data_IF_838652617122
#
_entry.id   IF_838652617122
#
_cell.length_a   1.000
_cell.length_b   1.000
_cell.length_c   1.000
_cell.angle_alpha   90.00
_cell.angle_beta   90.00
_cell.angle_gamma   90.00
#
_symmetry.space_group_name_H-M   'P 1'
#
loop_
_entity.id
_entity.type
_entity.pdbx_description
1 polymer ?
#
# COMPACT_ATOMS: atom_id res chain seq x y z
N UNK A 1 24.76 13.88 -0.60
CA UNK A 1 23.85 13.60 -1.54
C UNK A 1 22.73 13.97 -1.00
N UNK A 2 22.34 13.75 -0.15
CA UNK A 2 21.49 13.39 0.86
C UNK A 2 19.91 14.71 1.57
N UNK A 3 20.47 16.10 1.08
CA UNK A 3 19.57 17.04 0.93
C UNK A 3 18.76 17.51 0.07
N UNK A 4 17.93 16.85 -0.74
CA UNK A 4 17.38 17.69 -2.51
C UNK A 4 16.08 16.60 -2.30
N UNK A 5 16.29 15.25 -1.25
CA UNK A 5 14.96 14.26 -0.95
C UNK A 5 13.83 15.26 -0.07
N UNK A 6 14.82 15.43 0.79
CA UNK A 6 13.95 16.12 1.96
C UNK A 6 13.19 17.69 1.31
N UNK A 7 13.51 18.40 0.93
CA UNK A 7 12.88 19.26 0.20
C UNK A 7 11.61 19.04 -0.65
N UNK A 8 11.47 18.08 -1.53
CA UNK A 8 10.43 17.84 -2.16
C UNK A 8 9.08 17.05 -1.16
N UNK A 9 9.45 16.46 -0.08
CA UNK A 9 8.80 16.07 0.99
C UNK A 9 8.13 16.98 1.63
N UNK A 10 9.31 18.20 2.37
CA UNK A 10 8.73 19.05 2.73
C UNK A 10 7.85 20.23 2.01
N UNK A 11 8.14 20.45 0.53
CA UNK A 11 7.20 21.02 -0.37
C UNK A 11 5.98 20.63 -0.43
N UNK A 12 5.49 19.10 -0.63
CA UNK A 12 4.11 18.41 -0.95
C UNK A 12 3.48 18.25 0.66
N UNK A 13 3.65 18.51 1.60
CA UNK A 13 3.38 17.93 3.18
C UNK A 13 2.57 19.84 3.04
N UNK A 14 3.99 21.26 2.63
CA UNK A 14 3.33 22.30 3.17
C UNK A 14 2.59 22.90 2.33
N UNK A 15 2.06 22.38 1.02
CA UNK A 15 1.04 22.71 -0.13
C UNK A 15 -0.10 22.51 0.52
N UNK A 16 0.02 21.15 0.95
CA UNK A 16 -0.85 20.04 1.73
C UNK A 16 -1.75 21.19 2.89
N UNK A 17 -0.86 21.10 3.81
CA UNK A 17 -0.90 22.27 5.16
C UNK A 17 -1.19 23.36 4.85
N UNK A 18 -0.91 23.89 3.72
CA UNK A 18 -1.63 25.84 3.49
C UNK A 18 -3.23 25.90 3.12
N UNK A 19 -2.87 24.57 2.09
CA UNK A 19 -4.80 24.56 1.68
C UNK A 19 -5.86 23.96 2.69
N UNK A 20 -5.09 23.05 3.28
CA UNK A 20 -6.18 22.59 4.45
C UNK A 20 -6.08 23.38 5.77
N UNK A 21 -5.30 24.16 5.59
CA UNK A 21 -5.63 25.98 6.35
C UNK A 21 -6.93 26.57 6.28
N UNK A 22 -6.91 26.73 5.11
CA UNK A 22 -8.39 27.23 4.43
C UNK A 22 -9.41 26.49 3.94
N UNK A 23 -9.73 25.09 3.97
CA UNK A 23 -10.63 24.28 3.36
C UNK A 23 -10.42 23.09 4.66
N UNK A 24 -11.50 22.78 5.63
CA UNK A 24 -11.98 21.44 6.21
C UNK A 24 -11.96 20.18 5.46
N UNK A 25 -11.83 20.12 4.16
CA UNK A 25 -11.62 18.92 2.91
C UNK A 25 -11.00 19.35 2.03
N UNK A 26 -9.58 18.49 1.82
CA UNK A 26 -9.65 18.71 0.45
C UNK A 26 -9.36 17.26 -0.50
N UNK A 27 -9.50 17.49 -1.94
CA UNK A 27 -9.33 15.87 -2.57
C UNK A 27 -8.11 16.30 -3.29
N UNK A 28 -7.08 15.50 -3.19
CA UNK A 28 -5.78 15.42 -3.71
C UNK A 28 -5.56 14.30 -4.43
N UNK A 29 -5.04 14.28 -5.36
CA UNK A 29 -4.48 12.75 -6.37
C UNK A 29 -5.88 11.90 -6.02
N UNK A 30 -6.68 11.67 -5.82
CA UNK A 30 -7.87 11.33 -5.58
C UNK A 30 -7.60 10.26 -4.20
N UNK A 31 -7.00 11.12 -3.14
CA UNK A 31 -7.22 11.00 -1.95
C UNK A 31 -7.71 11.96 -1.09
N UNK A 32 -8.87 12.12 -0.15
CA UNK A 32 -9.78 12.72 0.49
C UNK A 32 -8.51 13.03 1.79
N UNK A 33 -8.46 14.28 2.09
CA UNK A 33 -7.93 14.78 2.67
C UNK A 33 -8.32 15.28 4.28
N UNK A 34 -8.58 15.05 5.20
CA UNK A 34 -9.18 15.82 6.33
C UNK A 34 -8.03 15.62 7.64
N UNK A 35 -9.09 16.92 8.57
CA UNK A 35 -8.16 17.02 9.77
C UNK A 35 -7.79 15.28 10.42
N UNK A 36 -8.97 14.26 10.21
CA UNK A 36 -8.99 13.26 11.00
C UNK A 36 -7.54 12.28 10.28
N UNK A 37 -8.07 12.29 9.08
CA UNK A 37 -6.79 11.78 7.97
C UNK A 37 -6.65 11.87 6.59
N UNK A 38 -6.41 10.80 6.36
CA UNK A 38 -6.49 10.50 4.41
C UNK A 38 -7.28 9.19 4.22
N UNK A 39 -8.01 9.51 3.64
CA UNK A 39 -9.14 8.48 2.92
C UNK A 39 -9.44 8.37 1.83
N UNK A 40 -9.09 7.16 1.09
CA UNK A 40 -9.23 6.98 -0.50
C UNK A 40 -10.64 7.80 -1.12
N UNK A 41 -10.66 8.04 -1.83
CA UNK A 41 -12.12 8.77 -2.74
C UNK A 41 -12.84 7.65 -3.20
N UNK A 42 -14.06 7.90 -2.63
CA UNK A 42 -15.11 7.00 -3.48
C UNK A 42 -15.38 6.93 -4.59
N UNK A 43 -15.22 7.95 -5.37
CA UNK A 43 -15.35 8.04 -6.70
C UNK A 43 -13.92 7.18 -7.64
N UNK A 44 -12.58 7.14 -6.65
CA UNK A 44 -11.84 6.06 -7.22
C UNK A 44 -12.02 5.01 -7.00
N UNK A 45 -12.76 4.86 -6.00
CA UNK A 45 -13.09 3.08 -5.47
C UNK A 45 -14.19 2.45 -6.15
N UNK A 46 -15.51 3.46 -6.63
CA UNK A 46 -16.38 2.59 -7.56
C UNK A 46 -15.62 2.49 -8.87
N UNK A 47 -14.71 3.38 -9.69
CA UNK A 47 -14.30 3.19 -10.92
C UNK A 47 -13.28 2.32 -10.79
N UNK A 48 -13.03 1.44 -9.51
CA UNK A 48 -12.13 0.20 -9.36
C UNK A 48 -12.92 -1.31 -9.35
N UNK A 49 -13.81 -0.85 -8.55
CA UNK A 49 -14.77 -2.32 -8.45
C UNK A 49 -15.72 -2.59 -9.93
N UNK A 50 -15.62 -0.97 -10.90
CA UNK A 50 -16.15 -1.42 -12.19
C UNK A 50 -15.06 -1.57 -13.27
N UNK A 51 -14.07 -2.30 -12.46
CA UNK A 51 -12.51 -2.57 -13.75
C UNK A 51 -12.76 -3.79 -14.34
N UNK A 52 -12.73 -4.05 -15.25
CA UNK A 52 -13.17 -5.09 -16.20
C UNK A 52 -11.77 -6.43 -15.46
N UNK A 53 -11.80 -7.73 -15.09
CA UNK A 53 -11.04 -8.42 -15.15
C UNK A 53 -10.37 -8.49 -16.40
N UNK A 54 -8.88 -8.60 -15.96
CA UNK A 54 -7.68 -8.28 -16.88
C UNK A 54 -7.80 -10.08 -17.86
N UNK A 55 -7.60 -9.61 -19.00
CA UNK A 55 -7.23 -10.51 -20.28
C UNK A 55 -6.20 -11.05 -20.20
N UNK A 56 -5.10 -10.33 -20.42
CA UNK A 56 -3.82 -10.18 -20.25
C UNK A 56 -2.77 -10.27 -19.57
N UNK A 57 -1.36 -10.39 -19.37
CA UNK A 57 -0.16 -10.11 -18.67
C UNK A 57 -0.28 -8.81 -18.31
N UNK A 58 -0.10 -8.03 -19.46
CA UNK A 58 -0.33 -6.56 -19.87
C UNK A 58 -1.51 -5.87 -18.47
N UNK A 59 -2.44 -6.31 -18.88
CA UNK A 59 -3.98 -6.17 -18.22
C UNK A 59 -3.31 -6.15 -16.25
N UNK A 60 -2.69 -7.06 -16.00
CA UNK A 60 -2.39 -7.48 -14.66
C UNK A 60 -1.56 -6.38 -14.29
N UNK A 61 -0.36 -6.71 -15.00
CA UNK A 61 0.99 -5.48 -14.37
C UNK A 61 -0.16 -4.11 -14.21
N UNK A 62 -1.11 -3.06 -15.46
CA UNK A 62 -1.69 -2.57 -14.94
C UNK A 62 -2.38 -2.65 -13.69
N UNK A 63 -3.25 -3.69 -13.11
CA UNK A 63 -3.86 -4.04 -11.88
C UNK A 63 -2.98 -3.44 -10.95
N UNK A 64 -2.21 -4.55 -10.67
CA UNK A 64 -1.05 -5.15 -9.88
C UNK A 64 -0.51 -2.98 -9.76
N UNK A 65 -0.10 -2.34 -10.13
CA UNK A 65 0.33 -1.10 -10.29
C UNK A 65 -0.56 -0.41 -9.55
N UNK A 66 -1.97 -0.41 -9.80
CA UNK A 66 -2.75 0.63 -9.29
C UNK A 66 -3.16 0.03 -8.16
N UNK A 67 -3.53 -1.07 -7.67
CA UNK A 67 -3.35 -1.75 -6.28
C UNK A 67 -2.39 -1.36 -5.51
N UNK A 68 -0.98 -1.50 -6.02
CA UNK A 68 -0.01 -0.46 -5.43
C UNK A 68 -0.24 0.51 -5.12
N UNK A 69 -0.85 1.64 -6.03
CA UNK A 69 -0.62 2.86 -5.40
C UNK A 69 -2.07 3.28 -4.45
N UNK A 70 -2.70 2.27 -3.75
CA UNK A 70 -3.20 1.70 -2.83
C UNK A 70 -3.34 1.17 -1.40
N UNK A 71 -1.65 0.47 -1.65
CA UNK A 71 -0.92 -0.52 -0.98
C UNK A 71 -1.12 0.23 0.55
N UNK A 72 -1.17 1.94 0.72
CA UNK A 72 -0.91 1.98 2.05
C UNK A 72 -1.88 2.02 2.77
N UNK A 73 -3.61 1.83 2.15
CA UNK A 73 -4.66 1.43 2.68
C UNK A 73 -5.07 0.13 3.22
N UNK A 74 -3.83 -0.95 2.17
CA UNK A 74 -4.30 -2.33 2.41
C UNK A 74 -2.97 -3.10 3.54
N UNK A 75 -4.13 -3.63 4.18
CA UNK A 75 -3.25 -4.65 5.12
C UNK A 75 -2.96 -6.04 3.79
N UNK A 76 -1.43 -6.75 4.52
CA UNK A 76 -1.11 -8.04 4.28
C UNK A 76 -1.48 -8.01 2.73
N UNK A 77 -1.12 -7.14 1.36
CA UNK A 77 -1.51 -7.37 0.51
C UNK A 77 -0.94 -7.97 -0.65
N UNK A 78 0.69 -8.26 0.39
CA UNK A 78 1.46 -9.37 -0.91
C UNK A 78 0.78 -10.52 -0.96
N UNK A 79 0.17 -10.80 0.18
CA UNK A 79 -0.45 -12.44 0.54
C UNK A 79 -1.36 -12.22 -0.91
N UNK A 80 -2.32 -10.87 -0.61
CA UNK A 80 -3.63 -11.23 -1.58
C UNK A 80 -3.30 -10.87 -2.96
N UNK A 81 -2.53 -10.56 -3.33
CA UNK A 81 -1.87 -10.48 -4.87
C UNK A 81 -0.80 -11.18 -5.34
N UNK A 82 -0.25 -12.50 -4.42
CA UNK A 82 0.31 -13.61 -4.59
C UNK A 82 -0.02 -14.49 -5.70
N UNK A 83 -1.50 -15.00 -6.19
CA UNK A 83 -1.71 -15.67 -7.33
C UNK A 83 -1.84 -14.88 -8.52
N UNK A 84 -1.97 -13.58 -8.55
CA UNK A 84 -1.76 -12.07 -9.71
C UNK A 84 -0.75 -12.36 -10.08
N UNK A 85 0.24 -12.08 -9.07
CA UNK A 85 1.59 -12.06 -9.70
C UNK A 85 2.45 -12.55 -9.84
N UNK A 86 1.78 -14.20 -10.18
CA UNK A 86 2.28 -15.10 -10.24
C UNK A 86 2.27 -15.09 -11.98
N UNK A 87 0.90 -14.59 -12.50
CA UNK A 87 0.91 -14.64 -13.84
C UNK A 87 1.54 -13.64 -14.80
N UNK A 88 2.82 -13.04 -13.67
CA UNK A 88 3.10 -11.74 -14.50
C UNK A 88 4.38 -12.64 -14.29
N UNK A 89 5.02 -13.69 -13.98
CA UNK A 89 6.02 -14.45 -14.31
C UNK A 89 6.81 -14.77 -15.52
N UNK A 90 7.84 -14.83 -15.84
CA UNK A 90 8.37 -15.26 -16.78
C UNK A 90 8.03 -16.80 -17.37
N UNK A 91 7.50 -17.22 -18.10
CA UNK A 91 7.86 -18.78 -18.42
C UNK A 91 6.07 -19.37 -17.91
N UNK A 92 5.42 -18.41 -17.33
CA UNK A 92 4.19 -19.42 -16.56
C UNK A 92 3.42 -18.83 -18.56
N UNK A 93 2.42 -20.21 -18.37
CA UNK A 93 1.03 -20.23 -19.11
C UNK A 93 -0.04 -18.88 -18.82
N UNK A 94 -0.42 -18.05 -19.39
CA UNK A 94 -1.69 -17.22 -19.04
C UNK A 94 -2.40 -17.97 -18.97
N UNK A 95 -3.06 -18.32 -17.76
CA UNK A 95 -4.18 -18.86 -17.45
C UNK A 95 -5.11 -18.50 -16.09
N UNK A 96 -6.06 -17.54 -15.98
CA UNK A 96 -6.98 -16.97 -15.11
C UNK A 96 -7.98 -18.24 -14.37
N UNK A 97 -6.98 -18.44 -13.23
CA UNK A 97 -7.88 -19.44 -12.54
C UNK A 97 -8.95 -18.96 -11.18
N UNK A 98 -9.70 -19.72 -10.93
CA UNK A 98 -10.08 -19.54 -9.90
C UNK A 98 -9.86 -19.04 -8.83
N UNK A 99 -8.75 -19.18 -8.59
CA UNK A 99 -7.64 -18.21 -7.24
C UNK A 99 -7.22 -16.91 -7.61
N UNK A 100 -7.68 -17.00 -9.03
CA UNK A 100 -6.98 -15.70 -9.10
C UNK A 100 -8.57 -14.95 -9.08
N UNK A 101 -9.13 -15.07 -9.50
CA UNK A 101 -10.85 -14.51 -9.36
C UNK A 101 -11.09 -14.01 -8.06
N UNK A 102 -10.87 -15.50 -7.06
CA UNK A 102 -10.97 -14.82 -5.39
C UNK A 102 -10.33 -14.38 -4.76
N UNK A 103 -8.69 -13.90 -5.46
CA UNK A 103 -8.04 -13.08 -5.02
C UNK A 103 -8.40 -11.62 -5.37
N UNK A 104 -8.62 -11.42 -7.11
CA UNK A 104 -8.96 -10.26 -7.38
C UNK A 104 -10.37 -9.69 -6.64
N UNK A 105 -11.21 -10.20 -6.50
CA UNK A 105 -12.70 -10.23 -5.19
C UNK A 105 -12.22 -9.89 -4.14
N UNK A 106 -11.38 -10.56 -3.42
CA UNK A 106 -10.73 -9.78 -2.25
C UNK A 106 -10.43 -8.31 -2.09
N UNK A 107 -9.37 -8.39 -3.15
CA UNK A 107 -8.82 -7.13 -3.27
C UNK A 107 -9.05 -5.54 -3.35
N UNK A 108 -10.43 -5.94 -4.47
CA UNK A 108 -11.27 -4.98 -4.54
C UNK A 108 -12.43 -4.89 -3.60
N UNK A 109 -12.54 -5.75 -2.62
CA UNK A 109 -13.34 -5.76 -1.53
C UNK A 109 -12.61 -4.67 -0.61
N UNK A 110 -11.40 -4.82 -0.18
CA UNK A 110 -10.81 -4.41 0.87
C UNK A 110 -10.18 -3.09 0.32
N UNK A 111 -10.36 -2.72 -0.51
CA UNK A 111 -10.31 -1.24 -1.58
C UNK A 111 -11.41 -0.38 -1.21
N UNK A 112 -12.40 -1.04 -1.02
CA UNK A 112 -13.71 -0.84 -0.82
C UNK A 112 -14.22 -0.21 0.45
N UNK A 113 -13.19 -1.17 1.51
CA UNK A 113 -13.64 -1.56 3.03
C UNK A 113 -11.97 -0.57 3.79
N UNK A 114 -11.15 -0.10 2.97
CA UNK A 114 -9.76 0.58 3.17
C UNK A 114 -10.22 1.67 4.58
N UNK A 115 -9.71 1.17 5.76
CA UNK A 115 -9.90 2.18 6.94
C UNK A 115 -9.20 3.93 6.51
N UNK A 116 -9.83 4.39 7.54
CA UNK A 116 -8.96 5.91 7.47
C UNK A 116 -7.81 5.93 8.03
N UNK A 117 -6.52 5.96 7.41
CA UNK A 117 -5.37 6.71 8.12
C UNK A 117 -4.62 7.94 8.63
N UNK A 118 -4.26 7.89 9.72
CA UNK A 118 -3.99 9.08 10.40
C UNK A 118 -2.92 10.06 9.67
N UNK A 119 -3.42 11.09 10.00
CA UNK A 119 -2.27 11.97 9.16
C UNK A 119 -0.98 12.03 10.45
N UNK A 120 0.55 11.87 9.78
CA UNK A 120 1.40 11.48 10.18
C UNK A 120 2.02 12.91 11.43
N UNK A 121 2.24 12.79 12.37
CA UNK A 121 2.76 13.83 13.05
C UNK A 121 4.07 13.26 13.79
N UNK A 122 5.30 14.60 13.32
CA UNK A 122 6.90 14.18 14.00
C UNK A 122 6.79 14.49 15.24
N UNK A 123 6.37 14.71 15.62
CA UNK A 123 5.87 15.02 17.67
C UNK A 123 5.53 14.46 18.36
N UNK A 124 4.96 12.97 17.61
CA UNK A 124 3.87 11.79 18.55
C UNK A 124 5.33 10.70 17.98
N UNK A 125 4.99 9.75 19.29
CA UNK A 125 5.31 8.36 19.12
C UNK A 125 5.21 7.43 18.14
N UNK A 126 6.25 6.98 17.68
CA UNK A 126 5.93 6.06 16.30
C UNK A 126 6.11 4.68 16.76
N UNK A 127 4.86 3.47 16.38
CA UNK A 127 5.10 2.18 16.79
C UNK A 127 5.30 1.59 15.60
N UNK A 128 6.15 0.57 15.06
CA UNK A 128 6.04 0.00 13.93
C UNK A 128 5.51 -1.78 14.35
N UNK A 129 4.63 -2.14 13.78
CA UNK A 129 3.99 -3.57 14.30
C UNK A 129 4.74 -4.15 13.16
N UNK A 130 5.37 -5.30 12.91
CA UNK A 130 5.74 -6.03 12.14
C UNK A 130 5.46 -7.59 12.41
N UNK A 131 4.72 -7.78 11.19
CA UNK A 131 4.82 -9.93 10.82
C UNK A 131 5.34 -10.14 10.16
N UNK A 132 5.29 -11.17 9.94
CA UNK A 132 6.20 -12.48 8.64
C UNK A 132 5.87 -13.50 8.95
N UNK A 133 5.15 -14.04 7.62
CA UNK A 133 4.87 -15.23 6.84
C UNK A 133 6.49 -15.83 6.50
N UNK A 134 6.09 -17.00 5.92
CA UNK A 134 6.81 -17.53 5.02
C UNK A 134 6.98 -17.09 4.20
N UNK A 135 6.25 -15.99 3.22
CA UNK A 135 6.44 -15.97 1.67
C UNK A 135 5.95 -14.77 2.02
N UNK A 136 5.50 -13.87 2.71
CA UNK A 136 5.16 -12.42 2.62
C UNK A 136 5.76 -11.73 4.23
N UNK A 137 5.27 -10.19 3.99
CA UNK A 137 5.97 -9.26 5.07
C UNK A 137 4.86 -8.38 5.71
N UNK A 138 4.14 -8.30 6.40
CA UNK A 138 3.49 -7.12 6.78
C UNK A 138 3.57 -6.34 7.83
N UNK A 139 3.21 -5.39 7.39
CA UNK A 139 3.85 -4.34 8.70
C UNK A 139 3.06 -2.78 8.91
N UNK A 140 2.55 -2.54 9.79
CA UNK A 140 1.87 -1.34 10.05
C UNK A 140 2.13 -0.49 11.05
N UNK A 141 2.22 0.86 10.37
CA UNK A 141 2.54 2.02 10.74
C UNK A 141 1.73 2.56 12.62
N UNK A 142 2.05 2.42 13.48
CA UNK A 142 0.85 3.03 14.30
C UNK A 142 1.32 4.64 15.27
N UNK A 143 0.64 5.59 15.14
CA UNK A 143 0.65 6.35 16.10
C UNK A 143 -0.36 6.47 17.02
N UNK A 144 -0.56 6.56 18.24
CA UNK A 144 -1.76 6.57 19.63
C UNK A 144 -2.48 5.47 19.19
N UNK A 145 -1.65 4.57 18.66
CA UNK A 145 -2.47 3.04 18.60
C UNK A 145 -3.57 3.27 17.39
N UNK A 146 -2.90 4.13 16.13
CA UNK A 146 -4.08 4.36 15.29
C UNK A 146 -3.04 4.58 13.60
N UNK A 147 -3.62 3.46 12.96
CA UNK A 147 -2.73 3.02 11.64
C UNK A 147 -2.80 4.31 11.12
N UNK A 148 -1.19 5.06 10.73
CA UNK A 148 -0.74 5.61 9.74
C UNK A 148 -0.21 5.10 8.18
N UNK A 149 -0.06 4.26 8.05
CA UNK A 149 0.15 3.56 7.23
C UNK A 149 0.65 2.10 6.83
N UNK A 150 0.07 1.45 6.41
CA UNK A 150 -0.10 0.12 5.79
C UNK A 150 1.55 -0.67 4.84
N UNK A 151 2.33 -1.43 5.19
CA UNK A 151 3.26 -1.83 4.38
C UNK A 151 3.33 -3.37 4.20
N UNK A 152 3.01 -3.88 3.02
CA UNK A 152 2.71 -5.25 2.77
C UNK A 152 4.25 -5.57 1.25
N UNK A 153 4.92 -6.51 1.89
CA UNK A 153 5.90 -6.96 0.63
C UNK A 153 5.86 -8.51 0.36
N UNK A 154 5.77 -9.13 -0.92
CA UNK A 154 6.53 -10.56 -0.89
C UNK A 154 7.79 -10.43 -1.00
N UNK A 155 8.12 -12.28 -0.02
CA UNK A 155 9.75 -11.96 0.15
C UNK A 155 10.21 -12.86 -1.43
N UNK A 156 11.43 -12.96 -1.37
CA UNK A 156 12.29 -13.21 -2.69
C UNK A 156 12.24 -15.10 -2.32
N UNK A 157 12.44 -15.79 -3.17
CA UNK A 157 12.76 -17.16 -2.90
C UNK A 157 14.07 -17.29 -2.47
N UNK A 158 15.31 -16.18 -2.00
CA UNK A 158 16.21 -16.41 -1.33
C UNK A 158 16.11 -15.78 0.20
N UNK A 159 14.94 -14.95 0.05
CA UNK A 159 14.91 -13.86 1.16
C UNK A 159 13.39 -15.57 2.33
N UNK A 160 12.78 -16.22 1.46
CA UNK A 160 11.74 -16.96 2.38
C UNK A 160 12.61 -17.83 3.07
N UNK A 161 14.06 -18.23 3.15
CA UNK A 161 15.08 -19.18 3.62
C UNK A 161 15.56 -18.10 5.12
N UNK A 162 15.30 -17.27 5.05
CA UNK A 162 16.24 -16.79 6.22
C UNK A 162 15.32 -16.71 7.44
N UNK A 163 16.25 -16.25 8.91
CA UNK A 163 15.46 -16.70 10.17
C UNK A 163 14.40 -15.24 10.19
N UNK A 164 13.49 -15.65 10.87
CA UNK A 164 12.49 -14.56 11.01
C UNK A 164 12.61 -13.26 11.71
N UNK A 165 13.79 -12.77 12.42
CA UNK A 165 14.73 -11.83 12.98
C UNK A 165 15.02 -10.64 11.64
N UNK A 166 15.55 -11.99 10.57
CA UNK A 166 16.31 -11.19 9.03
C UNK A 166 15.28 -10.93 8.42
N UNK A 167 14.12 -11.39 8.59
CA UNK A 167 12.93 -10.94 6.96
C UNK A 167 11.95 -9.84 7.81
N UNK A 168 12.29 -9.74 9.28
CA UNK A 168 11.77 -8.49 9.88
C UNK A 168 12.74 -7.64 9.72
N UNK A 169 14.10 -7.40 9.58
CA UNK A 169 14.91 -6.17 9.35
C UNK A 169 14.94 -5.56 8.00
N UNK A 170 14.14 -6.63 6.66
CA UNK A 170 13.79 -6.38 5.90
C UNK A 170 12.64 -4.78 5.81
N UNK A 171 11.88 -5.22 7.07
CA UNK A 171 10.98 -3.85 6.57
C UNK A 171 11.40 -2.89 7.15
N UNK A 172 12.50 -2.85 7.98
CA UNK A 172 12.46 -1.75 8.78
C UNK A 172 13.79 -0.51 7.73
N UNK A 173 14.40 -1.24 6.96
CA UNK A 173 14.92 -0.73 5.77
C UNK A 173 14.39 -0.10 4.30
N UNK A 174 12.87 -0.96 4.39
CA UNK A 174 12.06 -0.17 3.42
C UNK A 174 11.63 0.96 4.23
N UNK A 175 11.59 1.08 5.61
CA UNK A 175 10.58 2.34 5.83
C UNK A 175 11.59 3.72 6.32
N UNK A 176 12.71 3.37 6.13
CA UNK A 176 13.80 4.22 6.84
C UNK A 176 14.22 4.52 5.19
N UNK A 177 13.53 4.05 4.43
CA UNK A 177 13.85 4.58 2.83
C UNK A 177 12.64 5.90 2.55
N UNK A 178 11.31 5.61 3.05
CA UNK A 178 10.27 6.65 3.17
C UNK A 178 10.28 7.96 4.24
N UNK A 179 11.26 7.99 4.98
CA UNK A 179 11.53 9.04 5.57
C UNK A 179 12.76 9.83 5.70
#
# INVERSE_FOLDING_TARGET
MTENSKSCFNGVMTITFFLMRKRKKITFHGHRITREGVKVDHAKVKAKQEMPCPTDVSGVKRLCSMVQYMAKFLPDLANDLAPIRELTRKHVPWKWSSECEVAFQRVMKRLTEAPILVNFDVNKEVVLQVDSSKNGLGAVLLQEGKPVEFASRTLKPSECNWAQIEKRSIIDVIWSRAF
#
